data_IF_355453417690
#
_entry.id   IF_355453417690
#
_cell.length_a   1.000
_cell.length_b   1.000
_cell.length_c   1.000
_cell.angle_alpha   90.00
_cell.angle_beta   90.00
_cell.angle_gamma   90.00
#
_symmetry.space_group_name_H-M   'P 1'
#
loop_
_entity.id
_entity.type
_entity.pdbx_description
1 polymer ?
#
# COMPACT_ATOMS: atom_id res chain seq x y z
N UNK A 1 181.35 -111.85 111.32
CA UNK A 1 181.69 -111.52 110.40
C UNK A 1 180.98 -112.16 109.25
N UNK A 2 179.61 -111.77 108.97
CA UNK A 2 178.57 -110.48 108.75
C UNK A 2 177.02 -110.53 109.12
N UNK A 3 176.75 -109.39 109.70
CA UNK A 3 175.81 -109.79 110.61
C UNK A 3 174.71 -109.74 109.66
N UNK A 4 173.58 -110.76 109.73
CA UNK A 4 172.84 -110.88 108.59
C UNK A 4 170.81 -109.72 109.62
N UNK A 5 170.99 -109.01 108.74
CA UNK A 5 170.00 -107.63 109.16
C UNK A 5 168.66 -108.74 109.11
N UNK A 6 168.00 -109.23 109.95
CA UNK A 6 166.86 -109.73 109.90
C UNK A 6 165.46 -108.40 109.51
N UNK A 7 164.80 -108.83 108.49
CA UNK A 7 163.93 -107.80 108.01
C UNK A 7 162.88 -108.02 108.91
N UNK A 8 161.97 -106.96 109.15
CA UNK A 8 160.93 -106.26 109.83
C UNK A 8 159.20 -106.67 108.94
N UNK A 9 158.61 -107.38 109.58
CA UNK A 9 157.19 -107.42 109.21
C UNK A 9 156.77 -106.39 108.36
N UNK A 10 156.27 -106.60 106.97
CA UNK A 10 155.03 -105.39 106.14
C UNK A 10 154.19 -105.05 106.68
N UNK A 11 153.56 -105.40 107.96
CA UNK A 11 152.30 -104.90 108.01
C UNK A 11 152.61 -103.71 108.69
N UNK A 12 152.42 -102.09 108.29
CA UNK A 12 151.81 -100.91 108.74
C UNK A 12 151.90 -101.17 110.61
N UNK A 13 152.78 -100.73 111.45
CA UNK A 13 152.78 -100.78 112.85
C UNK A 13 153.77 -102.01 113.54
N UNK A 14 154.09 -103.08 112.42
CA UNK A 14 154.21 -104.38 113.46
C UNK A 14 156.20 -104.24 113.44
N UNK A 15 156.80 -104.15 114.26
CA UNK A 15 158.06 -103.95 114.80
C UNK A 15 158.78 -105.31 114.87
N UNK A 16 157.98 -106.72 114.57
CA UNK A 16 158.70 -107.82 114.93
C UNK A 16 159.75 -108.26 113.62
N UNK A 17 160.49 -108.80 113.69
CA UNK A 17 161.65 -109.34 113.13
C UNK A 17 161.25 -110.96 112.33
N UNK A 18 161.52 -111.01 111.44
CA UNK A 18 161.12 -111.94 110.38
C UNK A 18 161.63 -113.43 110.59
N UNK A 19 160.89 -114.45 110.60
CA UNK A 19 161.64 -115.38 110.75
C UNK A 19 162.62 -116.32 109.80
N UNK A 20 163.27 -116.78 110.31
CA UNK A 20 164.48 -117.38 109.30
C UNK A 20 164.71 -118.08 108.27
N UNK A 21 164.65 -118.03 107.35
CA UNK A 21 164.23 -118.93 105.99
C UNK A 21 164.96 -120.35 105.94
N UNK A 22 163.84 -121.30 105.57
CA UNK A 22 164.38 -122.75 105.25
C UNK A 22 163.58 -122.82 103.62
N UNK A 23 164.74 -122.88 102.22
CA UNK A 23 164.43 -122.92 101.22
C UNK A 23 162.92 -122.84 100.76
N UNK A 24 162.89 -121.58 100.31
CA UNK A 24 162.10 -120.72 99.27
C UNK A 24 161.85 -119.01 99.84
N UNK A 25 160.41 -118.62 98.88
CA UNK A 25 160.58 -117.62 98.70
C UNK A 25 160.42 -116.58 100.11
N UNK A 26 160.94 -115.59 100.40
CA UNK A 26 161.10 -115.36 101.78
C UNK A 26 159.82 -114.72 102.63
N UNK A 27 159.86 -115.08 104.02
CA UNK A 27 158.33 -114.19 103.93
C UNK A 27 158.06 -113.18 104.41
N UNK A 28 157.34 -112.31 103.88
CA UNK A 28 156.86 -111.05 104.22
C UNK A 28 156.13 -110.53 105.51
N UNK A 29 155.92 -111.60 105.99
CA UNK A 29 155.35 -111.47 107.50
C UNK A 29 155.49 -112.25 108.82
N UNK A 30 155.56 -111.50 109.61
CA UNK A 30 156.27 -112.55 111.12
C UNK A 30 155.15 -113.55 111.34
N UNK A 31 153.77 -113.39 111.07
CA UNK A 31 152.86 -114.42 111.64
C UNK A 31 151.85 -114.49 109.68
N UNK A 32 151.20 -115.83 109.87
CA UNK A 32 149.85 -115.56 109.03
C UNK A 32 149.40 -114.61 109.45
N UNK A 33 149.05 -114.76 110.95
CA UNK A 33 147.79 -113.33 111.24
C UNK A 33 148.00 -111.94 110.57
N UNK A 34 149.39 -111.74 110.61
CA UNK A 34 149.64 -110.70 109.61
C UNK A 34 149.68 -110.47 108.52
N UNK A 35 149.57 -111.53 107.63
CA UNK A 35 149.85 -111.42 105.88
C UNK A 35 147.86 -111.43 105.56
N UNK A 36 147.13 -111.84 106.65
CA UNK A 36 145.47 -112.05 107.06
C UNK A 36 145.34 -110.64 107.19
N UNK A 37 145.46 -109.87 108.08
CA UNK A 37 145.23 -108.20 107.70
C UNK A 37 145.79 -107.36 107.08
N UNK A 38 146.82 -107.46 106.37
CA UNK A 38 147.76 -107.16 105.31
C UNK A 38 146.42 -107.12 104.06
N UNK A 39 146.29 -108.73 104.09
CA UNK A 39 145.27 -108.45 102.95
C UNK A 39 143.32 -107.91 102.81
N UNK A 40 143.15 -108.33 104.17
CA UNK A 40 141.58 -107.25 104.43
C UNK A 40 141.63 -105.64 104.63
N UNK A 41 142.91 -105.46 104.86
CA UNK A 41 143.20 -103.91 104.96
C UNK A 41 143.68 -103.41 103.21
N UNK A 42 144.02 -104.30 102.49
CA UNK A 42 144.06 -103.85 100.86
C UNK A 42 142.46 -104.18 100.26
N UNK A 43 142.02 -104.79 100.78
CA UNK A 43 140.50 -105.25 100.38
C UNK A 43 139.47 -104.02 100.76
N UNK A 44 139.67 -103.15 102.15
CA UNK A 44 138.91 -102.44 102.49
C UNK A 44 139.23 -101.43 101.86
N UNK A 45 140.79 -100.67 101.34
CA UNK A 45 141.05 -99.60 100.65
C UNK A 45 140.45 -99.64 99.02
N UNK A 46 140.58 -100.75 98.69
CA UNK A 46 140.00 -100.79 97.40
C UNK A 46 138.51 -100.56 97.23
N UNK A 47 137.75 -101.60 98.57
CA UNK A 47 136.11 -101.08 98.41
C UNK A 47 135.75 -99.41 98.32
N UNK A 48 137.00 -98.69 99.29
CA UNK A 48 136.80 -97.20 99.62
C UNK A 48 136.84 -96.49 98.51
N UNK A 49 137.68 -97.29 97.16
CA UNK A 49 138.18 -96.25 96.10
C UNK A 49 136.84 -96.66 94.65
N UNK A 50 135.69 -97.59 95.20
CA UNK A 50 135.11 -97.89 94.28
C UNK A 50 133.62 -97.49 94.10
N UNK A 51 133.29 -97.61 95.99
CA UNK A 51 131.90 -97.40 96.13
C UNK A 51 131.65 -96.00 96.26
N UNK A 52 132.80 -95.25 96.74
CA UNK A 52 132.08 -94.14 97.14
C UNK A 52 132.09 -93.10 95.93
N UNK A 53 133.11 -93.39 94.52
CA UNK A 53 132.22 -92.68 93.68
C UNK A 53 131.26 -93.08 92.48
N UNK A 54 130.83 -94.89 92.85
CA UNK A 54 129.68 -95.45 92.54
C UNK A 54 128.53 -94.42 93.03
N UNK A 55 128.41 -94.52 94.49
CA UNK A 55 127.23 -93.88 95.20
C UNK A 55 127.03 -92.47 95.00
N UNK A 56 128.18 -91.84 94.52
CA UNK A 56 128.14 -90.68 93.88
C UNK A 56 127.51 -90.39 93.02
N UNK A 57 127.71 -90.98 91.46
CA UNK A 57 127.11 -91.46 90.59
C UNK A 57 125.59 -91.92 90.21
N UNK A 58 125.27 -92.97 91.06
CA UNK A 58 124.09 -92.77 91.58
C UNK A 58 123.01 -92.08 92.06
N UNK A 59 123.70 -91.05 93.34
CA UNK A 59 123.16 -90.41 93.54
C UNK A 59 122.78 -89.32 92.61
N UNK A 60 124.03 -89.22 91.91
CA UNK A 60 123.45 -88.02 90.52
C UNK A 60 122.24 -88.67 89.69
N UNK A 61 122.49 -90.09 89.39
CA UNK A 61 122.01 -90.53 88.49
C UNK A 61 120.36 -90.58 88.92
N UNK A 62 120.06 -90.56 90.67
CA UNK A 62 119.02 -90.41 90.78
C UNK A 62 117.95 -88.91 90.82
N UNK A 63 119.15 -87.68 90.82
CA UNK A 63 118.58 -86.68 90.70
C UNK A 63 118.27 -86.18 89.14
N UNK A 64 119.22 -86.56 88.36
CA UNK A 64 118.54 -86.36 86.77
C UNK A 64 117.58 -86.47 86.46
N UNK A 65 116.21 -87.73 86.65
CA UNK A 65 114.87 -87.37 86.17
C UNK A 65 114.43 -86.43 86.64
N UNK A 66 114.20 -86.07 87.93
CA UNK A 66 113.74 -84.89 88.21
C UNK A 66 113.90 -83.44 88.06
N UNK A 67 115.30 -83.20 87.83
CA UNK A 67 115.36 -82.08 86.89
C UNK A 67 115.24 -81.57 85.25
N UNK A 68 115.38 -83.06 84.94
CA UNK A 68 114.50 -83.26 83.00
C UNK A 68 113.27 -82.74 83.33
N UNK A 69 112.35 -83.61 84.54
CA UNK A 69 111.01 -83.59 84.61
C UNK A 69 110.47 -82.07 84.89
N UNK A 70 111.56 -81.33 86.03
CA UNK A 70 111.08 -80.18 86.12
C UNK A 70 111.77 -79.09 84.82
N UNK A 71 112.73 -79.35 84.30
CA UNK A 71 112.95 -78.52 82.95
C UNK A 71 111.76 -79.27 81.55
N UNK A 72 111.15 -79.85 81.63
CA UNK A 72 110.21 -80.01 80.63
C UNK A 72 109.05 -79.78 81.36
N UNK A 73 108.40 -79.42 82.46
CA UNK A 73 107.60 -78.48 82.93
C UNK A 73 107.36 -77.12 82.57
N UNK A 74 108.79 -76.64 83.34
CA UNK A 74 109.09 -75.34 82.17
C UNK A 74 109.07 -74.99 81.39
N UNK A 75 109.38 -76.18 80.34
CA UNK A 75 109.21 -75.65 78.90
C UNK A 75 107.50 -76.02 78.59
N UNK A 76 106.88 -76.91 78.95
CA UNK A 76 105.53 -77.12 78.80
C UNK A 76 105.20 -75.73 79.24
N UNK A 77 104.85 -75.37 80.13
CA UNK A 77 104.85 -73.64 80.97
C UNK A 77 104.92 -72.79 79.82
N UNK A 78 106.06 -72.76 79.18
CA UNK A 78 106.75 -71.67 78.50
C UNK A 78 105.58 -72.52 77.36
N UNK A 79 105.67 -73.12 76.28
CA UNK A 79 105.05 -73.22 75.50
C UNK A 79 102.97 -73.19 75.48
N UNK A 80 102.70 -73.49 76.89
CA UNK A 80 101.33 -73.00 77.09
C UNK A 80 101.39 -71.76 77.22
N UNK A 81 102.13 -70.70 78.07
CA UNK A 81 102.47 -69.23 77.92
C UNK A 81 102.20 -68.69 76.54
N UNK A 82 102.65 -69.14 75.28
CA UNK A 82 102.86 -68.96 74.04
C UNK A 82 101.83 -68.82 72.90
N UNK A 83 101.44 -69.94 73.87
CA UNK A 83 100.50 -70.68 72.82
C UNK A 83 98.96 -69.70 73.15
N UNK A 84 99.01 -69.15 74.96
CA UNK A 84 98.23 -68.43 75.25
C UNK A 84 98.49 -66.81 74.66
N UNK A 85 99.43 -66.46 74.14
CA UNK A 85 99.85 -65.04 73.55
C UNK A 85 99.82 -65.53 72.46
N UNK A 86 100.03 -65.91 71.49
CA UNK A 86 99.62 -66.55 69.76
C UNK A 86 97.72 -66.12 70.01
N UNK A 87 97.39 -67.18 70.78
CA UNK A 87 95.85 -66.94 70.83
C UNK A 87 95.27 -65.81 71.22
N UNK A 88 95.45 -65.01 72.23
CA UNK A 88 95.53 -63.29 72.51
C UNK A 88 95.53 -62.63 71.49
N UNK A 89 96.87 -62.78 70.92
CA UNK A 89 97.24 -61.71 69.97
C UNK A 89 95.98 -62.20 68.45
N UNK A 90 95.66 -63.46 68.19
CA UNK A 90 95.09 -63.59 67.11
C UNK A 90 93.96 -63.31 67.21
N UNK A 91 93.01 -63.08 68.92
CA UNK A 91 92.08 -62.60 68.88
C UNK A 91 91.59 -61.29 68.78
N UNK A 92 92.76 -60.89 69.51
CA UNK A 92 93.17 -59.17 68.87
C UNK A 92 93.31 -58.82 67.79
N UNK A 93 93.59 -59.52 66.41
CA UNK A 93 93.55 -59.55 65.24
C UNK A 93 92.01 -59.46 64.53
N UNK A 94 91.48 -60.79 65.07
CA UNK A 94 90.24 -60.85 64.80
C UNK A 94 89.40 -60.25 64.78
N UNK A 95 88.99 -59.59 66.27
CA UNK A 95 88.53 -58.05 66.47
C UNK A 95 88.81 -57.08 65.89
N UNK A 96 89.65 -56.44 65.67
CA UNK A 96 90.21 -55.48 65.00
C UNK A 96 89.80 -55.52 63.44
N UNK A 97 89.74 -56.94 63.26
CA UNK A 97 89.25 -57.28 61.78
C UNK A 97 87.66 -56.92 62.01
N UNK A 98 87.67 -57.36 62.72
CA UNK A 98 85.84 -57.73 62.61
C UNK A 98 85.38 -56.14 63.05
N UNK A 99 86.01 -55.38 63.90
CA UNK A 99 85.74 -53.74 64.20
C UNK A 99 85.98 -53.20 62.30
N UNK A 100 86.90 -53.10 61.68
CA UNK A 100 87.45 -52.50 60.59
C UNK A 100 86.06 -53.38 59.65
N UNK A 101 85.96 -54.06 59.91
CA UNK A 101 84.67 -54.55 58.62
C UNK A 101 83.42 -54.19 58.78
N UNK A 102 82.65 -53.66 60.60
CA UNK A 102 81.48 -53.30 60.91
C UNK A 102 81.64 -51.64 60.52
N UNK A 103 83.47 -51.01 61.00
CA UNK A 103 83.35 -49.85 60.49
C UNK A 103 83.15 -49.09 58.83
N UNK A 104 84.11 -50.55 58.11
CA UNK A 104 83.74 -49.99 56.71
C UNK A 104 81.87 -50.31 56.10
N UNK A 105 81.60 -51.32 56.42
CA UNK A 105 79.73 -51.71 56.55
C UNK A 105 79.12 -50.46 56.89
N UNK A 106 79.17 -49.94 58.14
CA UNK A 106 78.53 -48.80 58.68
C UNK A 106 78.99 -47.44 57.93
N UNK A 107 80.28 -47.14 57.28
CA UNK A 107 80.52 -46.00 56.27
C UNK A 107 79.61 -46.34 55.15
N UNK A 108 79.98 -47.35 54.51
CA UNK A 108 79.02 -47.90 52.97
C UNK A 108 77.28 -47.23 52.98
N UNK A 109 77.09 -47.71 54.37
CA UNK A 109 75.76 -47.72 55.06
C UNK A 109 75.21 -46.07 54.85
N UNK A 110 76.26 -45.26 55.43
CA UNK A 110 75.73 -43.95 55.69
C UNK A 110 76.07 -43.25 54.48
N UNK A 111 76.79 -44.03 53.40
CA UNK A 111 77.20 -43.13 52.28
C UNK A 111 76.10 -43.65 51.05
N UNK A 112 75.37 -44.79 51.16
CA UNK A 112 73.80 -45.23 50.57
C UNK A 112 72.93 -44.36 51.40
N UNK A 113 72.49 -43.90 52.54
CA UNK A 113 71.95 -42.91 52.70
C UNK A 113 71.60 -41.62 52.42
N UNK A 114 73.16 -41.28 52.00
CA UNK A 114 73.07 -39.61 51.58
C UNK A 114 73.42 -39.55 50.33
N UNK A 115 73.59 -41.10 49.91
CA UNK A 115 73.07 -41.04 48.26
C UNK A 115 71.30 -41.08 47.88
N UNK A 116 70.81 -41.97 48.78
CA UNK A 116 69.41 -42.21 48.82
C UNK A 116 68.55 -40.73 48.88
N UNK A 117 69.39 -39.85 49.98
CA UNK A 117 68.51 -38.58 50.45
C UNK A 117 68.81 -37.53 49.53
N UNK A 118 70.02 -37.48 48.98
CA UNK A 118 70.17 -36.52 47.52
C UNK A 118 69.80 -37.25 46.56
N UNK A 119 68.99 -38.10 46.04
CA UNK A 119 68.31 -38.75 45.32
C UNK A 119 66.69 -38.36 44.95
N UNK A 120 66.12 -38.71 46.46
CA UNK A 120 64.77 -38.13 46.91
C UNK A 120 64.56 -36.19 47.06
N UNK A 121 66.01 -35.86 47.32
CA UNK A 121 65.84 -34.16 47.17
C UNK A 121 65.73 -33.82 45.43
N UNK A 122 66.26 -34.35 44.79
CA UNK A 122 66.63 -34.10 43.34
C UNK A 122 65.30 -34.51 42.63
N UNK A 123 64.43 -35.72 42.70
CA UNK A 123 63.11 -36.03 42.48
C UNK A 123 62.20 -35.28 43.24
N UNK A 124 61.86 -34.60 44.34
CA UNK A 124 61.03 -33.93 45.25
C UNK A 124 61.28 -32.37 44.62
N UNK A 125 62.73 -31.81 44.40
CA UNK A 125 62.72 -30.89 43.52
C UNK A 125 62.14 -30.78 41.73
N UNK A 126 61.86 -31.92 40.98
CA UNK A 126 61.72 -32.11 39.90
C UNK A 126 59.97 -32.28 40.28
N UNK A 127 59.39 -32.65 41.10
CA UNK A 127 58.40 -32.46 41.08
C UNK A 127 57.63 -31.24 41.34
N UNK A 128 58.20 -30.87 42.38
CA UNK A 128 57.95 -29.08 42.42
C UNK A 128 58.49 -28.00 41.25
N UNK A 129 59.03 -28.26 41.00
CA UNK A 129 59.02 -27.58 39.31
C UNK A 129 57.86 -27.76 38.52
N UNK A 130 57.74 -29.11 38.29
CA UNK A 130 56.54 -29.57 37.29
C UNK A 130 55.43 -29.33 38.06
N UNK A 131 55.15 -29.06 39.34
CA UNK A 131 53.89 -29.17 39.86
C UNK A 131 53.90 -27.24 39.90
N UNK A 132 54.65 -26.71 39.79
CA UNK A 132 54.80 -25.28 39.50
C UNK A 132 54.36 -24.71 37.36
N UNK A 133 55.06 -25.31 37.05
CA UNK A 133 54.96 -25.74 35.32
C UNK A 133 53.04 -25.86 35.29
N UNK A 134 52.36 -26.86 36.13
CA UNK A 134 51.28 -27.67 35.23
C UNK A 134 50.59 -26.37 35.93
N UNK A 135 50.64 -25.60 37.11
CA UNK A 135 49.84 -24.68 38.07
C UNK A 135 49.92 -23.37 37.18
N UNK A 136 51.02 -23.20 36.66
CA UNK A 136 51.10 -21.88 35.56
C UNK A 136 50.59 -21.80 34.66
N UNK A 137 50.47 -23.59 33.19
CA UNK A 137 49.90 -23.69 32.42
C UNK A 137 48.32 -23.37 32.91
N UNK A 138 47.56 -23.90 33.81
CA UNK A 138 46.41 -24.33 34.23
C UNK A 138 46.21 -22.77 34.47
N UNK A 139 46.38 -22.09 34.80
CA UNK A 139 46.61 -20.57 35.10
C UNK A 139 46.41 -19.79 33.87
N UNK A 140 47.19 -20.15 33.35
CA UNK A 140 47.28 -19.12 31.59
C UNK A 140 45.83 -20.04 30.82
N UNK A 141 45.94 -21.02 31.03
CA UNK A 141 44.39 -21.28 30.60
C UNK A 141 43.00 -21.02 30.62
N UNK A 142 42.99 -21.11 32.38
CA UNK A 142 41.70 -20.18 32.66
C UNK A 142 41.74 -18.90 32.29
N UNK A 143 43.13 -18.18 32.36
CA UNK A 143 42.86 -17.18 31.70
C UNK A 143 42.50 -16.60 30.19
N UNK A 144 43.20 -17.50 29.50
CA UNK A 144 42.34 -17.67 28.28
C UNK A 144 40.94 -18.00 28.30
N UNK A 145 40.75 -19.13 28.68
CA UNK A 145 38.76 -19.40 29.05
C UNK A 145 38.16 -18.30 29.08
N UNK A 146 38.77 -17.72 30.24
CA UNK A 146 37.52 -16.17 30.82
C UNK A 146 37.82 -15.15 29.57
N UNK A 147 38.91 -14.77 29.11
CA UNK A 147 38.96 -13.56 27.97
C UNK A 147 37.99 -13.71 26.84
N UNK A 148 38.17 -15.47 26.15
CA UNK A 148 37.23 -15.94 25.00
C UNK A 148 35.65 -15.66 25.52
N UNK A 149 35.71 -15.98 26.51
CA UNK A 149 33.64 -15.93 27.25
C UNK A 149 33.82 -14.61 27.25
N UNK A 150 34.43 -13.91 27.19
CA UNK A 150 34.27 -11.95 27.64
C UNK A 150 33.98 -11.65 26.36
N UNK A 151 34.88 -12.07 25.19
CA UNK A 151 34.50 -11.96 23.76
C UNK A 151 32.95 -12.33 23.27
N UNK A 152 33.20 -13.72 23.65
CA UNK A 152 31.86 -14.06 23.20
C UNK A 152 30.43 -13.33 24.09
N UNK A 153 30.95 -13.15 25.24
CA UNK A 153 29.90 -12.42 25.85
C UNK A 153 29.69 -10.58 24.90
N UNK A 154 30.88 -9.84 24.50
CA UNK A 154 30.67 -8.79 23.96
C UNK A 154 30.42 -8.69 22.85
N UNK A 155 30.82 -10.14 21.69
CA UNK A 155 29.64 -10.36 20.42
C UNK A 155 28.55 -10.81 20.36
N UNK A 156 27.89 -11.66 21.37
CA UNK A 156 26.55 -11.39 21.75
C UNK A 156 25.76 -10.31 21.95
N UNK A 157 26.57 -9.52 22.43
CA UNK A 157 25.62 -8.17 22.91
C UNK A 157 25.75 -7.20 21.63
N UNK A 158 26.53 -7.63 20.72
CA UNK A 158 26.96 -6.68 19.53
C UNK A 158 26.05 -7.24 18.94
N UNK A 159 25.89 -8.39 18.63
CA UNK A 159 24.88 -9.13 17.97
C UNK A 159 23.02 -8.67 18.16
N UNK A 160 22.84 -8.86 19.75
CA UNK A 160 21.67 -8.80 19.94
C UNK A 160 21.39 -7.04 19.75
N UNK A 161 22.20 -6.25 19.93
CA UNK A 161 22.22 -4.36 19.98
C UNK A 161 21.84 -4.41 18.14
N UNK A 162 22.57 -5.35 17.12
CA UNK A 162 22.32 -5.21 15.44
C UNK A 162 21.06 -5.49 15.17
N UNK A 163 20.21 -6.55 15.89
CA UNK A 163 19.20 -7.24 16.09
C UNK A 163 18.01 -6.50 16.15
N UNK A 164 18.30 -5.36 17.32
CA UNK A 164 17.22 -4.71 17.96
C UNK A 164 17.20 -3.80 17.10
N UNK A 165 18.60 -2.77 16.39
CA UNK A 165 18.45 -1.78 15.63
C UNK A 165 17.54 -2.06 14.46
N UNK A 166 17.80 -3.27 13.77
CA UNK A 166 16.76 -4.12 12.44
C UNK A 166 15.72 -3.88 13.11
N UNK A 167 15.48 -4.53 14.17
CA UNK A 167 13.65 -4.39 14.76
C UNK A 167 13.39 -3.30 14.67
N UNK A 168 13.89 -2.17 15.21
CA UNK A 168 13.50 -1.08 15.39
C UNK A 168 13.27 -0.04 13.99
N UNK A 169 14.30 -0.59 13.45
CA UNK A 169 13.89 -0.22 11.87
C UNK A 169 12.59 -0.55 11.33
N UNK A 170 12.61 -2.13 10.97
CA UNK A 170 11.81 -2.33 10.25
C UNK A 170 10.27 -1.83 11.23
N UNK A 171 10.21 -1.97 12.00
CA UNK A 171 8.64 -1.38 12.98
C UNK A 171 8.36 0.12 12.26
N UNK A 172 9.58 0.64 12.68
CA UNK A 172 9.32 2.02 12.18
C UNK A 172 8.88 2.22 10.18
N UNK A 173 9.47 1.06 9.32
CA UNK A 173 9.57 0.82 8.16
C UNK A 173 7.69 0.77 8.00
N UNK A 174 6.75 -0.11 9.08
CA UNK A 174 5.56 -0.63 9.47
C UNK A 174 4.82 0.91 9.74
N UNK A 175 4.97 1.11 10.52
CA UNK A 175 4.80 2.36 10.52
C UNK A 175 4.20 3.47 9.70
N UNK A 176 5.23 3.93 9.13
CA UNK A 176 5.23 4.47 7.77
C UNK A 176 4.33 4.11 6.38
N UNK A 177 4.94 2.86 6.09
CA UNK A 177 3.68 2.08 5.25
C UNK A 177 2.15 2.07 5.88
N UNK A 178 1.89 2.02 7.03
CA UNK A 178 1.04 1.71 7.23
C UNK A 178 -0.12 3.52 7.31
N UNK A 179 0.43 4.37 7.62
CA UNK A 179 0.28 5.98 7.89
C UNK A 179 0.32 6.06 6.05
N UNK A 180 1.33 6.14 5.30
CA UNK A 180 0.67 5.83 3.84
C UNK A 180 -0.22 5.43 3.27
N UNK A 181 -0.52 4.50 3.44
CA UNK A 181 -1.30 3.37 3.09
C UNK A 181 -3.23 4.34 3.80
N UNK A 182 -2.87 4.70 4.87
CA UNK A 182 -4.14 5.33 5.58
C UNK A 182 -4.44 6.71 5.12
N UNK A 183 -3.36 7.30 4.60
CA UNK A 183 -3.44 8.86 4.14
C UNK A 183 -4.27 8.71 2.50
N UNK A 184 -3.55 7.06 1.90
CA UNK A 184 -3.91 6.94 0.40
C UNK A 184 -5.04 6.78 0.59
N UNK A 185 -5.89 6.17 1.50
CA UNK A 185 -7.23 5.72 1.81
C UNK A 185 -8.16 7.10 2.19
N UNK A 186 -7.80 8.05 2.75
CA UNK A 186 -8.09 9.37 2.81
C UNK A 186 -8.58 10.02 1.40
N UNK A 187 -7.36 9.96 0.73
CA UNK A 187 -7.44 10.74 -0.68
C UNK A 187 -8.47 9.92 -1.63
N UNK A 188 -8.70 8.67 -1.50
CA UNK A 188 -9.46 7.83 -2.33
C UNK A 188 -10.56 8.74 -1.92
N UNK A 189 -11.07 8.79 -0.14
CA UNK A 189 -12.51 8.75 -0.46
C UNK A 189 -13.18 10.35 -0.52
N UNK A 190 -11.85 11.27 -0.26
CA UNK A 190 -12.14 12.67 -0.21
C UNK A 190 -12.57 12.55 -2.07
N UNK A 191 -11.83 11.64 -2.96
CA UNK A 191 -11.85 12.19 -4.28
C UNK A 191 -13.32 11.38 -4.72
N UNK A 192 -13.50 10.47 -4.03
CA UNK A 192 -15.11 9.65 -4.14
C UNK A 192 -16.15 10.76 -3.69
N UNK A 193 -16.34 11.04 -2.90
CA UNK A 193 -16.79 12.51 -2.59
C UNK A 193 -17.09 13.62 -3.12
N UNK A 194 -15.93 14.06 -3.71
CA UNK A 194 -15.59 15.31 -4.81
C UNK A 194 -16.15 14.64 -6.26
N UNK A 195 -16.13 13.41 -6.58
CA UNK A 195 -16.66 13.22 -7.76
C UNK A 195 -18.46 12.70 -7.61
N UNK A 196 -18.86 12.51 -6.36
CA UNK A 196 -20.05 12.48 -6.10
C UNK A 196 -20.56 13.28 -5.87
N UNK A 197 -20.45 14.42 -5.60
CA UNK A 197 -20.98 16.07 -5.38
C UNK A 197 -20.70 16.44 -7.10
N UNK A 198 -19.84 16.55 -8.04
CA UNK A 198 -19.65 16.60 -8.76
C UNK A 198 -20.79 16.24 -10.00
N UNK A 199 -20.65 15.08 -10.09
CA UNK A 199 -22.35 13.94 -10.66
C UNK A 199 -23.38 14.34 -10.14
N UNK A 200 -23.64 14.92 -8.77
CA UNK A 200 -25.33 15.53 -8.45
C UNK A 200 -25.15 16.72 -9.36
N UNK A 201 -23.93 17.93 -8.71
CA UNK A 201 -24.06 18.61 -9.81
C UNK A 201 -24.13 18.94 -11.05
N UNK A 202 -23.61 18.07 -11.92
CA UNK A 202 -23.91 18.02 -13.25
C UNK A 202 -25.19 17.60 -13.64
N UNK A 203 -26.01 16.60 -13.07
CA UNK A 203 -27.49 15.79 -12.84
C UNK A 203 -28.34 17.04 -12.67
N UNK A 204 -27.94 17.98 -11.57
CA UNK A 204 -29.09 18.93 -11.50
C UNK A 204 -28.38 20.35 -12.56
N UNK A 205 -27.49 20.37 -13.21
CA UNK A 205 -27.38 21.07 -14.14
C UNK A 205 -27.71 20.81 -15.48
N UNK A 206 -28.03 19.19 -15.34
CA UNK A 206 -28.23 18.89 -16.54
C UNK A 206 -30.15 18.97 -16.63
N UNK A 207 -30.80 18.62 -15.62
CA UNK A 207 -32.26 18.52 -15.08
C UNK A 207 -32.25 20.19 -15.33
N UNK A 208 -31.91 21.21 -15.57
CA UNK A 208 -32.49 22.50 -15.44
C UNK A 208 -32.13 22.94 -16.83
N UNK A 209 -31.62 22.52 -17.59
CA UNK A 209 -31.02 22.61 -19.21
C UNK A 209 -32.41 22.09 -19.80
N UNK A 210 -33.14 20.88 -19.73
CA UNK A 210 -34.04 19.84 -20.00
C UNK A 210 -35.50 20.48 -19.41
N UNK A 211 -35.52 21.21 -18.43
CA UNK A 211 -36.89 22.33 -17.85
C UNK A 211 -36.88 23.72 -19.01
N UNK A 212 -35.59 23.81 -19.15
CA UNK A 212 -35.56 25.40 -19.85
C UNK A 212 -35.71 24.97 -21.35
N UNK A 213 -35.02 23.90 -21.92
CA UNK A 213 -35.46 23.50 -23.13
C UNK A 213 -36.94 22.67 -23.53
N UNK A 214 -37.76 22.32 -22.66
CA UNK A 214 -38.89 22.61 -22.32
C UNK A 214 -40.26 23.31 -22.65
N UNK A 215 -39.74 24.42 -21.86
CA UNK A 215 -40.26 25.48 -21.27
C UNK A 215 -40.35 26.33 -23.30
N UNK A 216 -38.92 26.96 -23.59
CA UNK A 216 -38.87 27.49 -24.89
C UNK A 216 -39.17 26.68 -26.27
N UNK A 217 -39.66 25.02 -26.19
CA UNK A 217 -40.59 24.57 -26.88
C UNK A 217 -42.13 24.78 -27.25
N UNK A 218 -42.30 25.13 -25.44
CA UNK A 218 -43.61 25.26 -25.34
C UNK A 218 -44.01 26.82 -25.98
N UNK A 219 -43.06 27.81 -25.49
CA UNK A 219 -42.90 29.11 -26.05
C UNK A 219 -43.09 29.28 -27.64
N UNK A 220 -42.13 28.67 -28.06
CA UNK A 220 -42.21 28.38 -29.54
C UNK A 220 -43.88 27.73 -30.21
N UNK A 221 -44.00 26.86 -29.61
CA UNK A 221 -45.34 26.08 -30.11
C UNK A 221 -46.38 27.43 -29.91
N UNK A 222 -46.31 28.01 -28.65
CA UNK A 222 -47.96 29.23 -28.34
C UNK A 222 -47.12 30.26 -29.58
N UNK A 223 -45.95 30.80 -29.76
CA UNK A 223 -45.91 31.38 -30.77
C UNK A 223 -46.01 31.53 -31.86
N UNK A 224 -45.97 30.16 -32.61
CA UNK A 224 -46.21 29.44 -33.52
C UNK A 224 -47.64 29.36 -33.82
N UNK A 225 -48.91 29.25 -32.35
CA UNK A 225 -50.27 29.16 -32.77
C UNK A 225 -50.47 30.53 -32.80
N UNK A 226 -50.30 31.63 -32.70
CA UNK A 226 -50.74 32.85 -32.27
C UNK A 226 -50.15 33.77 -33.54
N UNK A 227 -49.41 33.11 -34.22
CA UNK A 227 -48.71 33.74 -35.46
C UNK A 227 -49.62 32.98 -36.40
N UNK A 228 -50.13 31.70 -36.59
CA UNK A 228 -51.21 31.11 -37.33
C UNK A 228 -52.61 31.82 -36.93
N UNK A 229 -53.23 32.06 -35.96
CA UNK A 229 -54.07 32.81 -35.81
C UNK A 229 -54.31 34.39 -36.20
N UNK A 230 -52.98 35.00 -35.73
CA UNK A 230 -52.73 36.45 -36.91
C UNK A 230 -52.91 36.23 -37.90
N UNK A 231 -52.56 35.53 -39.27
CA UNK A 231 -52.48 35.03 -40.52
C UNK A 231 -54.18 34.88 -40.33
N UNK A 232 -54.87 34.30 -39.84
CA UNK A 232 -55.73 33.80 -40.35
C UNK A 232 -56.86 35.18 -40.09
N UNK A 233 -56.64 35.92 -39.26
CA UNK A 233 -57.29 37.02 -38.74
C UNK A 233 -56.84 38.15 -39.79
N UNK A 234 -55.83 38.45 -40.45
CA UNK A 234 -55.69 39.06 -41.53
C UNK A 234 -56.17 38.56 -42.77
N UNK A 235 -56.12 37.60 -42.99
CA UNK A 235 -56.48 36.91 -44.28
C UNK A 235 -58.55 36.60 -44.14
N UNK A 236 -59.16 37.06 -42.81
CA UNK A 236 -60.42 37.62 -42.49
C UNK A 236 -60.72 38.93 -42.72
N UNK A 237 -59.62 39.78 -42.19
CA UNK A 237 -59.95 41.29 -42.69
C UNK A 237 -59.23 41.57 -43.66
N UNK A 238 -58.96 41.16 -44.90
CA UNK A 238 -58.60 41.06 -46.09
C UNK A 238 -59.75 40.82 -46.64
N UNK A 239 -60.31 39.81 -46.45
CA UNK A 239 -62.05 39.23 -46.45
C UNK A 239 -63.07 40.21 -46.48
N UNK A 240 -63.18 40.86 -45.74
CA UNK A 240 -63.80 41.92 -45.24
C UNK A 240 -63.69 43.00 -45.86
N UNK A 241 -62.58 43.03 -45.64
CA UNK A 241 -62.52 44.67 -46.62
C UNK A 241 -62.33 44.74 -48.31
N UNK A 242 -62.09 43.34 -48.63
CA UNK A 242 -62.83 43.29 -50.25
C UNK A 242 -64.22 43.24 -50.42
N UNK A 243 -64.75 42.46 -49.57
CA UNK A 243 -66.42 42.51 -49.57
C UNK A 243 -66.73 43.99 -49.27
N UNK A 244 -66.31 44.88 -48.22
CA UNK A 244 -66.95 46.08 -48.03
C UNK A 244 -66.07 47.16 -49.52
N UNK A 245 -65.30 46.67 -49.92
CA UNK A 245 -64.86 47.22 -51.11
C UNK A 245 -65.96 47.34 -52.04
N UNK A 246 -66.55 45.90 -52.55
CA UNK A 246 -67.24 45.70 -53.64
C UNK A 246 -68.60 46.46 -53.25
N UNK A 247 -69.16 46.17 -51.84
CA UNK A 247 -70.42 46.51 -51.45
C UNK A 247 -70.61 48.59 -51.87
N UNK A 248 -69.46 49.05 -51.77
CA UNK A 248 -68.96 50.32 -51.90
C UNK A 248 -68.90 50.73 -53.37
N UNK A 249 -68.64 49.83 -54.25
CA UNK A 249 -68.58 49.51 -55.36
C UNK A 249 -69.84 49.58 -56.41
N UNK A 250 -70.25 48.85 -55.78
CA UNK A 250 -72.17 48.45 -56.15
C UNK A 250 -73.00 49.22 -55.83
N UNK A 251 -72.67 50.36 -54.28
CA UNK A 251 -73.35 51.18 -53.97
C UNK A 251 -73.02 52.60 -54.86
N UNK A 252 -71.83 52.77 -55.26
CA UNK A 252 -71.44 53.76 -56.79
C UNK A 252 -72.10 53.64 -57.76
N UNK A 253 -72.21 52.12 -58.14
CA UNK A 253 -72.98 51.68 -59.60
C UNK A 253 -74.09 52.42 -59.72
N UNK A 254 -74.97 51.95 -58.17
CA UNK A 254 -76.38 52.06 -58.24
C UNK A 254 -76.76 53.68 -58.30
N UNK A 255 -75.81 54.32 -57.16
CA UNK A 255 -75.74 55.98 -57.17
C UNK A 255 -76.26 56.49 -58.65
N UNK A 256 -75.00 55.79 -59.63
CA UNK A 256 -75.03 56.16 -61.20
C UNK A 256 -75.75 56.13 -61.74
N UNK A 257 -76.63 54.96 -62.06
CA UNK A 257 -77.25 54.33 -62.05
C UNK A 257 -78.69 55.26 -61.66
N UNK A 258 -79.04 55.79 -60.31
CA UNK A 258 -80.21 56.48 -60.24
C UNK A 258 -80.07 57.56 -60.88
N UNK A 259 -78.92 57.95 -60.66
CA UNK A 259 -78.66 59.22 -61.27
C UNK A 259 -79.00 59.54 -62.84
N UNK A 260 -78.57 58.68 -63.81
CA UNK A 260 -79.00 58.50 -64.83
C UNK A 260 -80.19 58.24 -65.07
N UNK A 261 -80.97 57.70 -64.62
CA UNK A 261 -82.33 57.09 -64.52
C UNK A 261 -83.06 58.93 -63.91
N UNK A 262 -82.55 59.30 -62.79
CA UNK A 262 -83.31 60.70 -62.66
C UNK A 262 -82.89 62.03 -63.42
N UNK A 263 -81.86 61.97 -64.34
CA UNK A 263 -81.64 62.72 -65.71
C UNK A 263 -82.63 62.78 -66.28
N UNK A 264 -82.52 60.76 -67.07
CA UNK A 264 -83.14 60.90 -68.28
C UNK A 264 -85.08 61.16 -67.49
N UNK A 265 -85.48 61.33 -66.14
CA UNK A 265 -86.57 61.77 -65.63
C UNK A 265 -87.25 62.86 -65.79
N UNK A 266 -85.73 63.87 -65.72
CA UNK A 266 -85.77 65.36 -65.51
C UNK A 266 -86.38 65.48 -67.05
N UNK A 267 -85.69 64.73 -68.04
CA UNK A 267 -85.10 65.00 -69.42
C UNK A 267 -86.68 64.48 -70.33
N UNK A 268 -87.30 63.30 -69.61
CA UNK A 268 -88.87 63.17 -69.94
C UNK A 268 -89.67 64.34 -69.42
N UNK A 269 -89.61 64.96 -68.34
CA UNK A 269 -90.20 65.61 -67.85
C UNK A 269 -89.70 66.87 -68.46
N UNK A 270 -89.51 67.75 -69.39
CA UNK A 270 -88.57 68.62 -70.05
C UNK A 270 -88.89 67.81 -71.61
N UNK A 271 -89.05 66.82 -71.84
CA UNK A 271 -90.38 66.62 -73.11
C UNK A 271 -91.76 66.89 -72.88
N UNK A 272 -92.37 66.28 -71.99
CA UNK A 272 -93.85 66.34 -71.15
C UNK A 272 -94.28 67.40 -71.31
N UNK A 273 -93.21 68.41 -71.00
CA UNK A 273 -93.41 69.85 -70.49
C UNK A 273 -93.86 70.76 -71.67
N UNK A 274 -92.85 70.35 -73.05
CA UNK A 274 -92.88 70.72 -74.43
C UNK A 274 -93.79 70.31 -74.64
N UNK A 275 -94.33 69.19 -74.81
CA UNK A 275 -95.76 68.66 -75.26
C UNK A 275 -96.73 69.45 -74.90
N UNK A 276 -97.16 69.39 -73.32
CA UNK A 276 -98.37 70.59 -72.49
C UNK A 276 -98.17 71.51 -73.34
N UNK A 277 -96.86 72.68 -73.46
CA UNK A 277 -96.80 73.82 -74.28
C UNK A 277 -96.79 73.83 -75.41
N UNK A 278 -97.00 72.96 -75.86
CA UNK A 278 -97.31 72.80 -77.65
C UNK A 278 -98.49 72.29 -77.74
N UNK A 279 -99.63 71.53 -76.59
CA UNK A 279 -100.78 71.49 -76.64
C UNK A 279 -101.50 72.63 -76.79
N UNK A 280 -100.81 73.16 -75.28
CA UNK A 280 -101.93 74.42 -74.95
C UNK A 280 -101.53 75.95 -76.46
N UNK A 281 -100.44 75.96 -76.80
CA UNK A 281 -100.36 76.74 -78.34
C UNK A 281 -101.45 76.03 -78.96
N UNK A 282 -101.32 74.67 -79.59
CA UNK A 282 -102.60 74.18 -80.46
C UNK A 282 -103.84 74.73 -79.91
N UNK A 283 -104.35 74.64 -78.75
CA UNK A 283 -105.83 75.16 -78.28
C UNK A 283 -105.35 76.39 -77.99
N UNK A 284 -104.76 77.00 -77.92
CA UNK A 284 -105.14 78.60 -78.29
C UNK A 284 -105.19 79.18 -79.33
N UNK A 285 -104.59 78.96 -80.47
CA UNK A 285 -104.68 78.33 -82.22
C UNK A 285 -106.27 78.05 -82.20
N UNK A 286 -106.74 76.95 -82.04
CA UNK A 286 -108.14 76.56 -82.43
C UNK A 286 -109.03 77.56 -81.74
N UNK A 287 -108.89 78.11 -80.43
CA UNK A 287 -109.67 79.12 -80.03
C UNK A 287 -109.72 80.10 -80.78
N UNK A 288 -108.17 80.71 -80.87
CA UNK A 288 -108.24 81.87 -81.96
C UNK A 288 -109.28 81.47 -83.38
N UNK A 289 -109.10 80.78 -83.97
CA UNK A 289 -109.93 79.89 -84.94
C UNK A 289 -111.39 80.04 -85.06
N UNK A 290 -111.81 79.53 -83.99
CA UNK A 290 -112.92 78.91 -83.38
C UNK A 290 -113.85 80.43 -83.59
N UNK A 291 -113.26 81.29 -82.85
CA UNK A 291 -113.55 82.85 -82.74
C UNK A 291 -113.56 83.57 -83.93
N UNK A 292 -112.31 83.90 -84.43
CA UNK A 292 -112.74 83.98 -86.19
C UNK A 292 -113.56 83.38 -86.55
N UNK A 293 -113.72 81.96 -87.04
CA UNK A 293 -114.82 81.66 -87.58
C UNK A 293 -116.39 82.01 -87.03
N UNK A 294 -116.53 82.19 -85.50
CA UNK A 294 -117.78 82.60 -84.98
C UNK A 294 -118.08 83.65 -85.42
N UNK A 295 -117.13 84.85 -85.78
CA UNK A 295 -117.45 86.43 -85.65
C UNK A 295 -117.50 86.26 -87.80
N UNK A 296 -116.81 85.45 -88.25
CA UNK A 296 -117.21 85.54 -89.97
C UNK A 296 -119.14 85.01 -89.88
N UNK A 297 -118.90 84.01 -89.16
CA UNK A 297 -120.27 83.42 -89.21
C UNK A 297 -121.37 84.66 -88.74
N UNK A 298 -121.06 85.73 -87.65
CA UNK A 298 -122.19 86.63 -87.48
C UNK A 298 -122.47 87.64 -88.79
N UNK A 299 -121.17 87.77 -89.48
CA UNK A 299 -121.01 88.64 -90.25
C UNK A 299 -121.71 88.35 -91.46
N UNK A 300 -121.77 87.04 -92.12
CA UNK A 300 -122.53 86.24 -93.07
C UNK A 300 -124.23 86.47 -92.55
N UNK A 301 -124.56 86.42 -90.80
CA UNK A 301 -125.98 86.18 -90.72
C UNK A 301 -126.40 87.57 -91.10
N UNK A 302 -125.77 88.97 -90.67
CA UNK A 302 -125.97 90.25 -90.82
C UNK A 302 -126.47 90.64 -91.83
N UNK A 303 -125.45 90.30 -93.14
CA UNK A 303 -126.02 90.40 -94.70
C UNK A 303 -126.80 89.88 -94.83
N UNK A 304 -127.29 88.51 -94.64
CA UNK A 304 -128.40 87.59 -95.13
C UNK A 304 -129.61 88.47 -94.69
N UNK A 305 -129.66 89.04 -92.93
CA UNK A 305 -130.50 89.69 -92.75
C UNK A 305 -131.19 91.09 -93.43
N UNK A 306 -129.83 91.83 -93.55
CA UNK A 306 -130.52 92.80 -94.95
C UNK A 306 -130.86 92.60 -95.60
N UNK A 307 -130.04 91.80 -96.74
CA UNK A 307 -131.13 91.20 -98.04
C UNK A 307 -132.41 90.66 -97.98
N UNK A 308 -132.64 90.39 -96.78
CA UNK A 308 -133.99 89.89 -96.41
C UNK A 308 -135.23 90.90 -96.46
N UNK A 309 -134.67 91.78 -96.08
CA UNK A 309 -135.48 93.49 -95.62
C UNK A 309 -135.56 93.86 -96.66
N UNK A 310 -134.48 94.22 -98.00
CA UNK A 310 -134.69 94.71 -98.97
C UNK A 310 -135.72 94.04 -99.66
N UNK A 311 -135.31 92.41 -100.00
CA UNK A 311 -136.53 92.06 -100.59
C UNK A 311 -138.03 91.71 -100.30
N UNK A 312 -137.92 92.59 -98.98
CA UNK A 312 -139.38 92.56 -98.80
C UNK A 312 -140.13 94.07 -99.26
N UNK A 313 -139.25 95.08 -98.98
CA UNK A 313 -139.45 96.35 -99.25
C UNK A 313 -140.02 96.25 -101.07
N UNK A 314 -139.60 95.65 -101.94
CA UNK A 314 -139.42 95.37 -103.49
C UNK A 314 -140.73 94.87 -103.77
N UNK A 315 -140.94 93.79 -102.93
CA UNK A 315 -142.18 93.00 -103.31
C UNK A 315 -143.46 93.95 -102.86
N UNK A 316 -143.34 94.86 -101.65
CA UNK A 316 -144.54 95.93 -101.70
C UNK A 316 -144.63 96.85 -102.52
N UNK A 317 -143.62 97.05 -103.05
CA UNK A 317 -143.78 98.20 -104.27
C UNK A 317 -144.27 97.65 -105.66
N UNK A 318 -144.15 96.62 -105.45
CA UNK A 318 -144.58 95.59 -107.29
C UNK A 318 -146.38 95.46 -106.55
N UNK A 319 -146.91 95.19 -105.42
CA UNK A 319 -148.34 95.03 -105.45
C UNK A 319 -149.16 95.96 -105.35
N UNK A 320 -148.18 97.72 -104.70
CA UNK A 320 -148.98 98.35 -105.18
C UNK A 320 -149.19 99.42 -106.38
N UNK A 321 -148.22 98.55 -107.78
CA UNK A 321 -148.22 99.32 -108.50
C UNK A 321 -149.30 98.30 -109.71
N UNK A 322 -149.88 96.96 -109.25
CA UNK A 322 -150.31 96.08 -110.03
C UNK A 322 -152.18 96.63 -109.62
N UNK A 323 -152.49 97.12 -107.88
CA UNK A 323 -153.25 97.04 -107.81
C UNK A 323 -154.38 99.12 -108.34
N UNK A 324 -152.90 99.75 -108.39
CA UNK A 324 -153.62 100.86 -109.26
C UNK A 324 -153.68 100.82 -110.94
N UNK A 325 -153.07 99.90 -111.57
CA UNK A 325 -153.35 98.85 -112.67
C UNK A 325 -154.58 98.59 -113.16
N UNK A 326 -154.98 97.78 -112.31
CA UNK A 326 -156.33 97.00 -112.04
C UNK A 326 -157.39 97.48 -111.94
N UNK A 327 -157.41 98.67 -111.24
CA UNK A 327 -158.27 99.83 -110.52
C UNK A 327 -158.33 100.66 -112.01
N UNK A 328 -157.73 101.04 -112.76
CA UNK A 328 -157.88 102.10 -114.06
C UNK A 328 -158.46 101.00 -115.21
N UNK A 329 -158.74 99.74 -115.06
CA UNK A 329 -159.47 98.70 -115.71
C UNK A 329 -160.74 98.77 -116.23
N UNK A 330 -161.20 98.63 -114.51
CA UNK A 330 -162.18 98.35 -114.13
C UNK A 330 -163.22 99.63 -114.33
N UNK A 331 -162.67 100.82 -114.09
CA UNK A 331 -163.70 102.27 -114.24
C UNK A 331 -163.61 102.21 -116.14
N UNK A 332 -162.83 101.90 -116.52
CA UNK A 332 -163.09 101.98 -118.24
C UNK A 332 -164.70 100.95 -118.68
N UNK A 333 -164.72 99.66 -117.95
CA UNK A 333 -165.80 98.93 -118.05
C UNK A 333 -167.08 98.62 -117.73
N UNK A 334 -166.99 99.46 -116.68
CA UNK A 334 -168.30 100.11 -116.24
C UNK A 334 -169.16 101.17 -116.88
N UNK A 335 -168.74 102.04 -117.54
CA UNK A 335 -168.65 103.04 -118.63
C UNK A 335 -169.74 102.54 -120.43
N UNK A 336 -169.25 101.32 -120.38
CA UNK A 336 -169.55 100.52 -121.56
C UNK A 336 -171.32 99.91 -121.30
N UNK A 337 -171.35 99.87 -120.21
CA UNK A 337 -172.31 98.61 -119.54
C UNK A 337 -173.77 99.38 -119.42
N UNK A 338 -173.83 100.38 -118.79
CA UNK A 338 -174.90 100.82 -118.41
C UNK A 338 -176.05 101.63 -119.32
N UNK A 339 -175.63 101.65 -120.76
CA UNK A 339 -176.45 102.31 -121.57
C UNK A 339 -177.42 101.68 -122.46
N UNK A 340 -176.99 100.29 -122.39
CA UNK A 340 -177.65 99.47 -123.76
C UNK A 340 -178.62 98.47 -123.48
N UNK A 341 -178.96 98.35 -121.82
CA UNK A 341 -180.02 97.04 -121.44
C UNK A 341 -181.24 97.67 -120.70
N UNK A 342 -181.47 98.79 -121.25
CA UNK A 342 -183.02 98.63 -121.13
C UNK A 342 -183.86 99.01 -122.75
N UNK A 343 -183.32 97.90 -123.75
CA UNK A 343 -184.10 96.45 -123.28
C UNK A 343 -185.77 97.38 -123.38
N UNK A 344 -186.44 98.25 -123.74
CA UNK A 344 -187.83 97.16 -124.21
C UNK A 344 -188.90 96.59 -123.56
N UNK A 345 -189.40 97.04 -122.79
CA UNK A 345 -190.68 96.50 -121.84
C UNK A 345 -191.00 97.55 -121.70
N UNK A 346 -191.43 99.00 -122.28
CA UNK A 346 -193.10 99.50 -122.22
C UNK A 346 -193.23 100.46 -123.58
N UNK A 347 -194.15 100.05 -124.41
CA UNK A 347 -195.10 101.29 -125.40
C UNK A 347 -194.65 102.51 -125.94
N UNK A 348 -195.15 102.55 -126.93
CA UNK A 348 -195.08 104.12 -127.67
C UNK A 348 -193.99 104.40 -127.86
N UNK A 349 -193.90 104.84 -129.18
CA UNK A 349 -194.54 105.03 -130.12
C UNK A 349 -193.99 106.55 -130.55
N UNK A 350 -193.44 107.05 -131.55
CA UNK A 350 -192.80 108.34 -132.16
C UNK A 350 -191.51 108.44 -132.51
N UNK A 351 -191.28 109.19 -133.41
CA UNK A 351 -189.88 110.04 -133.13
C UNK A 351 -188.98 108.71 -134.36
N UNK A 352 -188.45 109.06 -135.73
CA UNK A 352 -187.47 109.90 -135.88
C UNK A 352 -186.22 110.77 -135.37
N UNK A 353 -185.23 110.35 -136.50
CA UNK A 353 -184.23 111.05 -136.55
C UNK A 353 -182.92 111.64 -136.00
N UNK A 354 -181.73 110.60 -136.57
CA UNK A 354 -180.54 111.60 -136.48
C UNK A 354 -179.29 111.25 -135.98
N UNK A 355 -178.05 111.09 -136.32
CA UNK A 355 -176.93 111.68 -136.30
C UNK A 355 -175.43 110.63 -135.67
N UNK A 356 -174.38 111.41 -136.35
CA UNK A 356 -173.10 111.28 -136.79
C UNK A 356 -171.91 110.18 -135.89
N UNK A 357 -171.14 109.39 -136.91
CA UNK A 357 -169.68 109.21 -136.75
C UNK A 357 -168.86 108.06 -135.90
#
# INVERSE_FOLDING_TARGET
MEPVDGGVCALDGCELALPAARRGRPAKYCSKAHADQASRDRRAADAATVDEPLARAEALARQLPTAISALQEQLAQALALLAQAEEGALSRVRRAEGEATAARQAAAESDARAEAAELARRRAFQEAEAAVAERDSARAEARRAVADAERTRSDCAALVAAHQQVRDAAQRAQEVAEGARDAKTAELREARHAHEEDVTRYQAAAARQEEQVLALRAEFSHAQAALSAAREALATAQGEARAERTRAETAEQALDVARRESEAAVARGVELDGRLSALRSAIERERAEAAAASTAQRAVRARLEDDLAAARADAAAQRERAALAEAALAAARERAADDTATERAAKAGQGEGADES
#
